data_IF_394011497551
#
_entry.id   IF_394011497551
#
_cell.length_a   1.000
_cell.length_b   1.000
_cell.length_c   1.000
_cell.angle_alpha   90.00
_cell.angle_beta   90.00
_cell.angle_gamma   90.00
#
_symmetry.space_group_name_H-M   'P 1'
#
loop_
_entity.id
_entity.type
_entity.pdbx_description
1 polymer ?
#
# COMPACT_ATOMS: atom_id res chain seq x y z
N UNK A 1 -41.04 72.16 32.73
CA UNK A 1 -39.62 72.02 32.50
C UNK A 1 -39.14 70.81 31.91
N UNK A 2 -38.16 70.36 30.77
CA UNK A 2 -37.63 69.21 30.98
C UNK A 2 -36.65 69.15 31.59
N UNK A 3 -36.43 68.02 31.77
CA UNK A 3 -34.99 67.97 32.50
C UNK A 3 -33.90 66.37 31.70
N UNK A 4 -33.08 66.50 31.11
CA UNK A 4 -32.73 65.93 30.39
C UNK A 4 -32.17 64.56 30.92
N UNK A 5 -32.52 63.61 30.56
CA UNK A 5 -31.58 62.51 31.46
C UNK A 5 -29.87 61.99 30.23
N UNK A 6 -28.83 62.46 30.35
CA UNK A 6 -27.89 61.61 29.97
C UNK A 6 -26.91 61.06 30.45
N UNK A 7 -27.14 60.04 30.32
CA UNK A 7 -26.13 58.91 31.24
C UNK A 7 -25.12 58.25 29.85
N UNK A 8 -23.90 58.73 29.83
CA UNK A 8 -23.29 58.41 28.79
C UNK A 8 -22.44 57.21 29.58
N UNK A 9 -22.92 56.12 28.97
CA UNK A 9 -21.92 54.70 29.44
C UNK A 9 -20.59 54.69 28.22
N UNK A 10 -20.00 54.68 29.24
CA UNK A 10 -18.07 54.71 28.64
C UNK A 10 -18.32 53.81 27.39
N UNK A 11 -18.19 53.37 26.31
CA UNK A 11 -17.68 52.55 25.42
C UNK A 11 -16.21 51.73 26.33
N UNK A 12 -16.35 50.40 25.73
CA UNK A 12 -14.71 50.11 25.92
C UNK A 12 -14.34 50.48 24.78
N UNK A 13 -13.31 51.19 24.80
CA UNK A 13 -12.11 50.81 24.22
C UNK A 13 -11.14 50.00 23.58
N UNK A 14 -11.32 49.40 22.76
CA UNK A 14 -10.76 48.42 21.78
C UNK A 14 -9.73 49.11 21.38
N UNK A 15 -8.54 49.08 22.42
CA UNK A 15 -7.07 49.46 22.23
C UNK A 15 -6.22 48.88 20.82
N UNK A 16 -6.01 49.68 20.11
CA UNK A 16 -5.04 48.77 18.79
C UNK A 16 -4.20 47.44 19.28
N UNK A 17 -3.81 46.92 20.49
CA UNK A 17 -3.73 46.20 21.36
C UNK A 17 -4.06 44.82 20.86
N UNK A 18 -5.31 44.88 21.28
CA UNK A 18 -6.40 43.71 21.11
C UNK A 18 -6.49 43.03 19.78
N UNK A 19 -6.25 43.98 18.27
CA UNK A 19 -6.44 43.88 17.38
C UNK A 19 -4.98 43.01 16.70
N UNK A 20 -3.64 43.49 17.21
CA UNK A 20 -2.61 43.18 16.76
C UNK A 20 -2.29 41.50 17.63
N UNK A 21 -3.13 41.04 18.57
CA UNK A 21 -2.75 40.18 19.08
C UNK A 21 -3.81 39.00 18.57
N UNK A 22 -5.24 39.33 18.11
CA UNK A 22 -6.07 38.57 17.67
C UNK A 22 -4.81 37.86 16.06
N UNK A 23 -4.66 38.91 15.45
CA UNK A 23 -3.72 38.41 14.28
C UNK A 23 -2.57 37.65 14.48
N UNK A 24 -1.37 38.16 15.67
CA UNK A 24 -0.57 36.99 16.30
C UNK A 24 -1.79 35.54 16.34
N UNK A 25 -2.55 35.83 16.93
CA UNK A 25 -2.97 34.39 17.16
C UNK A 25 -3.44 33.51 15.94
N UNK A 26 -4.01 34.25 14.94
CA UNK A 26 -4.45 33.65 13.33
C UNK A 26 -2.83 33.38 12.64
N UNK A 27 -2.21 33.89 12.88
CA UNK A 27 -0.41 33.37 11.74
C UNK A 27 0.02 31.92 12.84
N UNK A 28 0.29 32.17 14.34
CA UNK A 28 0.34 31.48 15.76
C UNK A 28 -0.60 30.08 14.81
N UNK A 29 -1.72 30.07 14.99
CA UNK A 29 -3.14 28.86 14.33
C UNK A 29 -2.86 27.95 12.60
N UNK A 30 -2.45 29.80 12.24
CA UNK A 30 -2.31 28.55 10.56
C UNK A 30 -0.87 28.61 10.33
N UNK A 31 0.11 28.36 11.26
CA UNK A 31 1.39 27.73 11.23
C UNK A 31 1.06 26.09 11.48
N UNK A 32 0.62 26.47 12.95
CA UNK A 32 0.32 25.22 13.65
C UNK A 32 -0.39 24.01 12.97
N UNK A 33 -0.94 24.83 12.21
CA UNK A 33 -1.89 23.77 11.05
C UNK A 33 -1.57 23.28 9.69
N UNK A 34 -0.80 24.32 9.37
CA UNK A 34 0.37 23.56 8.54
C UNK A 34 1.50 22.72 8.49
N UNK A 35 1.70 22.53 10.06
CA UNK A 35 2.69 21.89 10.49
C UNK A 35 2.19 20.64 10.78
N UNK A 36 0.74 20.74 11.28
CA UNK A 36 0.32 18.88 11.54
C UNK A 36 -0.13 18.61 10.01
N UNK A 37 -0.47 19.64 8.77
CA UNK A 37 -0.66 18.91 7.78
C UNK A 37 0.60 18.23 7.14
N UNK A 38 1.63 18.95 7.31
CA UNK A 38 3.13 18.83 6.87
C UNK A 38 3.85 17.25 7.67
N UNK A 39 3.23 17.15 9.15
CA UNK A 39 3.71 15.96 9.48
C UNK A 39 2.91 15.21 9.12
N UNK A 40 1.35 14.85 8.92
CA UNK A 40 0.42 13.83 8.36
C UNK A 40 0.67 13.58 7.33
N UNK A 41 1.30 14.49 6.71
CA UNK A 41 1.81 14.10 4.96
C UNK A 41 3.01 13.17 4.88
N UNK A 42 4.06 13.55 5.84
CA UNK A 42 5.17 12.90 6.29
C UNK A 42 4.98 11.53 6.92
N UNK A 43 4.41 11.52 7.81
CA UNK A 43 3.99 9.98 8.44
C UNK A 43 3.06 9.12 7.64
N UNK A 44 2.31 10.00 6.47
CA UNK A 44 1.58 9.05 5.81
C UNK A 44 2.57 8.23 4.63
N UNK A 45 3.73 9.68 4.44
CA UNK A 45 4.61 8.96 2.94
C UNK A 45 5.84 8.21 3.30
N UNK A 46 5.82 8.31 4.81
CA UNK A 46 7.07 6.86 5.61
C UNK A 46 6.27 6.01 5.64
N UNK A 47 4.45 5.62 6.33
CA UNK A 47 4.31 4.84 6.48
C UNK A 47 3.94 3.99 4.72
N UNK A 48 3.78 4.47 3.59
CA UNK A 48 3.65 4.00 2.34
C UNK A 48 5.08 3.70 1.99
N UNK A 49 5.71 4.21 2.34
CA UNK A 49 7.40 3.98 1.73
C UNK A 49 7.63 2.70 2.81
N UNK A 50 7.27 2.49 3.65
CA UNK A 50 7.86 1.00 4.86
C UNK A 50 6.93 0.04 4.27
N UNK A 51 5.45 0.37 3.69
CA UNK A 51 5.13 -0.37 2.84
C UNK A 51 5.45 -1.03 1.47
N UNK A 52 5.96 0.02 0.68
CA UNK A 52 6.90 0.02 -0.16
C UNK A 52 7.77 -0.91 -0.27
N UNK A 53 8.75 -0.39 0.85
CA UNK A 53 10.00 -1.40 1.15
C UNK A 53 9.77 -2.82 1.83
N UNK A 54 8.46 -3.14 2.07
CA UNK A 54 8.38 -4.39 2.38
C UNK A 54 7.76 -5.24 1.22
N UNK A 55 6.96 -4.74 0.19
CA UNK A 55 7.24 -5.41 -0.81
C UNK A 55 8.17 -5.54 -2.05
N UNK A 56 9.21 -4.23 -2.18
CA UNK A 56 10.37 -4.64 -2.43
C UNK A 56 11.24 -5.92 -2.02
N UNK A 57 10.82 -6.51 -0.91
CA UNK A 57 11.39 -7.74 -0.50
C UNK A 57 11.42 -9.17 -1.60
N UNK A 58 12.83 -9.10 -1.95
CA UNK A 58 12.94 -10.43 -2.91
C UNK A 58 13.47 -11.57 -2.02
N UNK A 59 12.56 -12.80 -2.30
CA UNK A 59 13.24 -14.39 -1.69
C UNK A 59 13.31 -14.79 -2.81
N UNK A 60 15.30 -15.20 -2.56
CA UNK A 60 15.45 -16.25 -3.64
C UNK A 60 15.68 -15.54 -4.65
N UNK A 61 15.74 -14.19 -4.64
CA UNK A 61 16.17 -12.97 -6.26
C UNK A 61 14.54 -13.11 -6.87
N UNK A 62 13.30 -13.93 -6.00
CA UNK A 62 12.23 -13.52 -6.48
C UNK A 62 11.33 -12.39 -5.72
N UNK A 63 11.06 -11.44 -6.79
CA UNK A 63 10.33 -9.75 -6.59
C UNK A 63 8.71 -10.41 -6.22
N UNK A 64 8.36 -10.54 -4.78
CA UNK A 64 7.20 -10.23 -4.25
C UNK A 64 6.20 -9.40 -4.37
N UNK A 65 6.76 -8.42 -4.66
CA UNK A 65 6.30 -6.95 -5.57
C UNK A 65 5.18 -7.19 -6.78
N UNK A 66 5.99 -8.23 -7.18
CA UNK A 66 5.32 -8.61 -8.72
C UNK A 66 4.44 -9.52 -8.74
N UNK A 67 4.42 -10.63 -7.69
CA UNK A 67 3.26 -11.44 -7.90
C UNK A 67 2.17 -10.96 -6.90
N UNK A 68 2.43 -10.27 -6.09
CA UNK A 68 1.20 -9.31 -5.29
C UNK A 68 0.46 -8.41 -6.20
N UNK A 69 1.07 -7.85 -7.19
CA UNK A 69 0.67 -6.79 -7.98
C UNK A 69 -0.38 -7.46 -9.40
N UNK A 70 0.23 -8.57 -9.54
CA UNK A 70 -0.58 -9.51 -10.49
C UNK A 70 -1.66 -10.65 -9.74
N UNK A 71 -1.64 -10.95 -8.51
CA UNK A 71 -2.60 -10.89 -7.81
C UNK A 71 -3.77 -10.01 -7.76
N UNK A 72 -3.68 -9.20 -7.20
CA UNK A 72 -4.35 -8.25 -6.95
C UNK A 72 -5.14 -7.20 -7.93
N UNK A 73 -4.55 -7.45 -9.36
CA UNK A 73 -4.97 -7.38 -10.52
C UNK A 73 -6.21 -8.59 -11.05
N UNK A 74 -5.73 -9.81 -10.70
CA UNK A 74 -6.96 -11.03 -10.76
C UNK A 74 -7.85 -10.20 -9.99
N UNK A 75 -7.52 -10.31 -8.15
CA UNK A 75 -8.68 -10.31 -7.85
C UNK A 75 -9.90 -9.23 -7.96
N UNK A 76 -9.32 -7.92 -8.47
CA UNK A 76 -10.19 -6.91 -9.25
C UNK A 76 -10.80 -7.38 -10.73
N UNK A 77 -9.91 -7.85 -11.51
CA UNK A 77 -10.55 -8.49 -13.06
C UNK A 77 -11.72 -9.44 -12.74
N UNK A 78 -11.46 -10.46 -11.77
CA UNK A 78 -12.21 -11.48 -12.17
C UNK A 78 -10.57 -12.60 -12.65
N UNK A 79 -11.25 -13.93 -12.28
CA UNK A 79 -10.11 -14.80 -13.14
C UNK A 79 -10.66 -15.19 -14.71
N UNK A 80 -9.55 -14.98 -15.51
CA UNK A 80 -10.48 -15.16 -17.00
C UNK A 80 -11.23 -16.60 -17.52
N UNK A 81 -11.94 -16.63 -18.32
CA UNK A 81 -12.39 -18.52 -18.29
C UNK A 81 -11.25 -19.18 -18.47
N UNK A 82 -10.51 -19.21 -19.40
CA UNK A 82 -9.50 -20.14 -20.18
C UNK A 82 -7.97 -20.74 -19.16
N UNK A 83 -8.32 -19.53 -17.78
CA UNK A 83 -7.41 -20.47 -16.51
C UNK A 83 -8.17 -20.84 -15.38
N UNK A 84 -9.69 -20.73 -15.75
CA UNK A 84 -10.50 -21.82 -14.73
C UNK A 84 -10.73 -22.77 -16.07
N UNK A 85 -10.58 -23.08 -17.13
CA UNK A 85 -10.74 -24.42 -17.89
C UNK A 85 -9.76 -25.19 -17.61
N UNK A 86 -8.37 -24.64 -17.68
CA UNK A 86 -7.03 -24.91 -17.51
C UNK A 86 -6.39 -25.60 -15.92
N UNK A 87 -7.61 -24.84 -14.80
CA UNK A 87 -7.23 -25.08 -13.43
C UNK A 87 -6.29 -24.68 -13.18
N UNK A 88 -5.41 -23.66 -13.73
CA UNK A 88 -4.39 -22.98 -13.64
C UNK A 88 -3.89 -21.51 -13.80
N UNK A 89 -3.20 -20.94 -13.02
CA UNK A 89 -2.39 -19.07 -13.50
C UNK A 89 -1.46 -19.45 -13.64
N UNK A 90 -0.45 -18.74 -14.56
CA UNK A 90 0.88 -18.91 -15.10
C UNK A 90 1.14 -17.97 -14.46
N UNK A 91 2.23 -17.16 -13.46
CA UNK A 91 2.93 -16.08 -12.98
C UNK A 91 4.37 -15.97 -13.58
N UNK A 92 4.97 -15.44 -14.97
CA UNK A 92 5.79 -15.22 -15.01
C UNK A 92 6.62 -14.60 -14.15
N UNK A 93 8.18 -14.98 -13.57
CA UNK A 93 9.33 -14.34 -12.72
C UNK A 93 9.82 -13.56 -12.99
N UNK A 94 11.06 -13.20 -13.29
CA UNK A 94 11.75 -12.34 -13.29
C UNK A 94 13.03 -13.74 -13.57
N UNK A 95 13.94 -14.01 -14.38
CA UNK A 95 15.03 -14.25 -14.72
C UNK A 95 15.95 -14.46 -13.49
N UNK A 96 16.59 -15.88 -13.13
CA UNK A 96 17.19 -15.96 -11.86
C UNK A 96 18.93 -15.73 -12.69
N UNK A 97 19.94 -14.57 -12.41
CA UNK A 97 21.36 -14.52 -12.66
C UNK A 97 22.07 -15.75 -12.79
N UNK A 98 21.86 -16.71 -11.48
CA UNK A 98 22.95 -17.93 -11.35
C UNK A 98 22.16 -19.08 -12.22
N UNK A 99 22.86 -19.74 -12.41
CA UNK A 99 22.97 -20.70 -12.86
C UNK A 99 21.71 -22.43 -12.45
N UNK A 100 22.15 -21.94 -11.06
CA UNK A 100 21.35 -22.93 -10.03
C UNK A 100 20.11 -22.83 -9.81
N UNK A 101 19.24 -23.62 -9.78
CA UNK A 101 18.10 -24.23 -9.41
C UNK A 101 17.75 -23.94 -7.91
N UNK A 102 16.74 -23.20 -7.71
CA UNK A 102 16.86 -23.56 -5.94
C UNK A 102 16.44 -24.87 -4.77
N UNK A 103 17.06 -25.07 -4.06
CA UNK A 103 16.32 -26.17 -3.39
C UNK A 103 15.06 -26.37 -2.85
N UNK A 104 14.77 -27.87 -2.45
CA UNK A 104 13.29 -27.72 -2.36
C UNK A 104 13.00 -26.99 -1.15
N UNK A 105 13.64 -26.76 -0.17
CA UNK A 105 13.12 -26.31 1.21
C UNK A 105 13.39 -24.36 0.56
N UNK A 106 13.86 -24.11 -0.42
CA UNK A 106 13.68 -22.84 -0.90
C UNK A 106 12.73 -22.61 -1.90
N UNK A 107 12.02 -23.57 -2.13
CA UNK A 107 10.73 -23.52 -3.07
C UNK A 107 9.73 -23.13 -2.37
N UNK A 108 9.45 -24.43 -0.77
CA UNK A 108 8.75 -24.47 -0.23
C UNK A 108 9.02 -22.91 0.43
N UNK A 109 10.11 -22.46 1.12
CA UNK A 109 9.65 -20.98 1.54
C UNK A 109 9.50 -20.03 0.61
N UNK A 110 9.53 -20.20 -1.06
CA UNK A 110 8.84 -19.04 -1.81
C UNK A 110 7.53 -18.86 -1.60
N UNK A 111 6.75 -20.63 -2.04
CA UNK A 111 5.62 -20.75 -2.23
C UNK A 111 4.83 -19.99 -1.05
N UNK A 112 4.97 -20.20 0.35
CA UNK A 112 4.92 -19.91 2.19
C UNK A 112 4.80 -18.73 1.82
N UNK A 113 5.96 -17.51 1.33
CA UNK A 113 5.95 -16.00 1.22
C UNK A 113 4.58 -15.83 -0.11
N UNK A 114 4.86 -16.08 -0.47
CA UNK A 114 3.41 -16.03 -1.97
C UNK A 114 1.94 -16.29 -1.62
N UNK A 115 1.77 -17.61 -0.90
CA UNK A 115 0.44 -17.80 0.38
C UNK A 115 0.29 -16.53 1.04
N UNK A 116 1.43 -15.88 1.80
CA UNK A 116 1.23 -15.00 2.98
C UNK A 116 0.89 -13.53 2.34
N UNK A 117 0.80 -13.00 0.91
CA UNK A 117 1.07 -11.94 0.25
C UNK A 117 -1.02 -11.70 0.27
N UNK A 118 -0.76 -10.26 0.63
CA UNK A 118 -2.28 -9.44 0.60
C UNK A 118 -2.91 -10.06 -0.82
N UNK A 119 -2.58 -9.64 -1.93
CA UNK A 119 -3.05 -10.27 -3.13
C UNK A 119 -3.68 -11.51 -3.45
N UNK A 120 -3.31 -12.43 -2.58
CA UNK A 120 -3.39 -13.78 -2.46
C UNK A 120 -4.86 -13.97 -1.81
N UNK A 121 -4.84 -13.31 -0.68
CA UNK A 121 -5.77 -13.32 0.39
C UNK A 121 -7.03 -12.30 -0.46
N UNK A 122 -6.59 -11.42 -1.05
CA UNK A 122 -7.84 -10.53 -2.15
C UNK A 122 -8.32 -11.60 -3.01
N UNK A 123 -7.18 -12.32 -3.80
CA UNK A 123 -7.89 -13.11 -4.71
C UNK A 123 -9.00 -14.46 -4.09
N UNK A 124 -8.83 -14.98 -2.90
CA UNK A 124 -9.58 -15.96 -2.14
C UNK A 124 -10.62 -15.57 -1.33
N UNK A 125 -10.66 -13.83 -1.20
CA UNK A 125 -12.03 -13.70 -1.32
C UNK A 125 -12.84 -13.02 -2.42
N UNK A 126 -12.43 -12.90 -3.29
CA UNK A 126 -12.66 -12.61 -4.56
C UNK A 126 -13.47 -13.67 -5.75
N UNK A 127 -12.84 -14.80 -4.88
CA UNK A 127 -13.76 -16.41 -5.75
C UNK A 127 -13.69 -17.26 -4.90
N UNK A 128 -14.81 -17.99 -4.94
CA UNK A 128 -14.81 -19.37 -4.39
C UNK A 128 -14.10 -20.21 -4.78
N UNK A 129 -12.98 -20.28 -4.78
CA UNK A 129 -12.40 -21.44 -4.95
C UNK A 129 -10.89 -21.70 -4.60
N UNK A 130 -10.37 -23.05 -4.35
CA UNK A 130 -9.31 -23.35 -3.34
C UNK A 130 -7.95 -23.09 -4.75
N UNK A 131 -7.15 -22.35 -4.33
CA UNK A 131 -5.77 -21.78 -4.70
C UNK A 131 -4.52 -22.62 -3.86
N UNK A 132 -4.03 -23.28 -5.04
CA UNK A 132 -2.79 -23.18 -4.31
C UNK A 132 -1.16 -22.88 -5.36
N UNK A 133 -0.35 -21.92 -4.63
CA UNK A 133 0.77 -21.39 -5.23
C UNK A 133 2.01 -22.87 -5.74
N UNK A 134 2.41 -22.84 -6.56
CA UNK A 134 3.68 -24.07 -6.49
C UNK A 134 4.67 -23.26 -7.58
N UNK A 135 5.85 -23.36 -6.89
CA UNK A 135 7.01 -22.30 -7.30
C UNK A 135 7.51 -23.93 -8.66
N UNK A 136 7.79 -23.10 -9.87
CA UNK A 136 8.58 -24.02 -10.62
C UNK A 136 9.60 -23.65 -11.60
N UNK A 137 10.60 -24.13 -11.82
CA UNK A 137 11.89 -23.06 -12.51
C UNK A 137 12.21 -24.44 -13.45
N UNK A 138 12.93 -24.01 -14.55
CA UNK A 138 13.55 -24.62 -15.81
C UNK A 138 14.60 -23.85 -16.35
N UNK A 139 15.84 -25.17 -16.04
CA UNK A 139 17.11 -24.77 -16.51
C UNK A 139 16.69 -24.43 -18.32
N UNK A 140 17.48 -23.05 -18.58
CA UNK A 140 17.94 -22.76 -19.71
C UNK A 140 18.80 -22.53 -20.53
N UNK A 141 19.52 -22.38 -21.76
CA UNK A 141 20.85 -22.40 -22.06
C UNK A 141 21.63 -20.94 -21.75
N UNK A 142 20.83 -19.83 -21.14
CA UNK A 142 21.36 -18.93 -20.65
C UNK A 142 20.78 -18.78 -19.39
N UNK A 143 20.50 -19.15 -18.74
CA UNK A 143 19.89 -19.02 -17.25
C UNK A 143 18.53 -19.75 -16.69
N UNK A 144 18.28 -19.46 -15.95
CA UNK A 144 16.77 -20.18 -15.47
C UNK A 144 15.75 -19.25 -15.29
N UNK A 145 14.45 -19.85 -16.15
CA UNK A 145 13.41 -19.64 -16.48
C UNK A 145 12.87 -20.30 -15.18
N UNK A 146 11.79 -19.37 -14.28
CA UNK A 146 10.26 -19.45 -13.46
C UNK A 146 9.47 -18.51 -13.32
N UNK A 147 8.55 -19.26 -12.97
CA UNK A 147 6.86 -18.60 -12.74
C UNK A 147 6.64 -19.45 -11.24
N UNK A 148 5.29 -18.82 -10.89
CA UNK A 148 4.42 -19.44 -10.07
C UNK A 148 3.09 -19.59 -11.08
N UNK A 149 3.05 -21.32 -10.70
CA UNK A 149 1.60 -21.36 -10.83
C UNK A 149 0.85 -21.43 -9.29
N UNK A 150 -0.32 -20.90 -9.80
CA UNK A 150 -1.58 -20.74 -9.12
C UNK A 150 -2.65 -22.13 -9.35
N UNK A 151 -2.81 -23.10 -8.85
CA UNK A 151 -3.93 -24.41 -9.00
C UNK A 151 -5.07 -24.23 -8.50
N UNK A 152 -5.92 -24.11 -9.15
CA UNK A 152 -7.46 -23.42 -8.72
C UNK A 152 -8.10 -25.19 -8.74
N UNK A 153 -8.88 -25.20 -7.86
CA UNK A 153 -9.63 -26.16 -7.37
C UNK A 153 -11.16 -26.05 -7.11
N UNK A 154 -12.54 -26.61 -7.42
CA UNK A 154 -13.27 -26.14 -7.46
C UNK A 154 -13.71 -26.74 -6.08
#
# INVERSE_FOLDING_TARGET
MLQDVKNTAAAPSSGPNGKMEAFKGFFVKLKTDKMNDFRQKRDTYKTTISQIKHSLKTVEGVFLWEVNRKLNRLARSGIPQKHLDTGKITIVLSRKKTSEPVTEGQKSRIEKMVDELEGFENLRLSEFYTYKPVYLEKKQFNGIMRWIEIEISA
#
